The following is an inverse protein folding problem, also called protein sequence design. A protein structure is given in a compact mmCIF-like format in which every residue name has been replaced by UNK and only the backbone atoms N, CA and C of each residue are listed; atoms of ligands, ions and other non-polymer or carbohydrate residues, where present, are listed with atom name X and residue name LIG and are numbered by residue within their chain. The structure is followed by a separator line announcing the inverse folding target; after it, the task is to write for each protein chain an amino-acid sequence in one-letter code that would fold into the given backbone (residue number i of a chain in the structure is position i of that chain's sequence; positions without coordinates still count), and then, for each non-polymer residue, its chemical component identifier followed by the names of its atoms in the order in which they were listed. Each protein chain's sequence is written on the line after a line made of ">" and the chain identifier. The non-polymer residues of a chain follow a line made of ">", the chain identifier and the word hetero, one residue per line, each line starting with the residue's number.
data_IF_029388003828
#
_entry.id   IF_029388003828
#
_cell.length_a   1.000
_cell.length_b   1.000
_cell.length_c   1.000
_cell.angle_alpha   90.00
_cell.angle_beta   90.00
_cell.angle_gamma   90.00
#
_symmetry.space_group_name_H-M   'P 1'
#
loop_
_entity.id
_entity.type
_entity.pdbx_description
1 polymer ?
#
# COMPACT_ATOMS: atom_id res chain seq x y z
N UNK A 1 6.25 -16.03 -4.03
CA UNK A 1 4.82 -15.65 -3.81
C UNK A 1 3.87 -15.35 -5.20
N UNK A 2 2.64 -16.27 -5.25
CA UNK A 2 2.19 -16.18 -6.14
C UNK A 2 1.46 -14.93 -6.50
N UNK A 3 1.27 -14.59 -7.82
CA UNK A 3 0.61 -13.74 -8.72
C UNK A 3 -0.28 -13.79 -9.81
N UNK A 4 -1.02 -12.94 -9.25
CA UNK A 4 -2.21 -12.85 -10.05
C UNK A 4 -2.76 -11.28 -10.79
N UNK A 5 -1.63 -12.04 -12.06
CA UNK A 5 -1.79 -10.24 -12.90
C UNK A 5 -2.79 -9.35 -13.61
N UNK A 6 -3.71 -10.60 -14.26
CA UNK A 6 -4.89 -9.76 -14.66
C UNK A 6 -6.06 -9.52 -13.29
N UNK A 7 -6.11 -10.11 -12.47
CA UNK A 7 -6.83 -9.29 -11.60
C UNK A 7 -6.05 -8.33 -10.28
N UNK A 8 -4.76 -8.08 -10.54
CA UNK A 8 -3.97 -7.52 -9.73
C UNK A 8 -4.23 -7.91 -8.45
N UNK A 9 -3.63 -9.14 -8.22
CA UNK A 9 -3.46 -9.98 -7.07
C UNK A 9 -2.07 -10.65 -6.26
N UNK A 10 -1.86 -9.89 -5.30
CA UNK A 10 -0.91 -10.64 -4.51
C UNK A 10 -1.23 -11.76 -3.80
N UNK A 11 -0.37 -12.89 -3.28
CA UNK A 11 -0.77 -13.63 -2.33
C UNK A 11 0.00 -13.17 -1.30
N UNK A 12 -0.22 -12.38 -0.23
CA UNK A 12 0.72 -12.30 1.05
C UNK A 12 1.20 -12.92 1.71
N UNK A 13 1.58 -12.99 2.52
CA UNK A 13 2.30 -13.59 4.17
C UNK A 13 2.91 -12.59 5.07
N UNK A 14 2.06 -11.66 5.72
CA UNK A 14 2.41 -10.67 7.29
C UNK A 14 3.16 -11.75 7.89
N UNK A 15 4.62 -11.86 8.22
CA UNK A 15 5.12 -12.89 9.27
C UNK A 15 5.89 -11.55 10.46
N UNK A 16 4.60 -11.79 12.12
CA UNK A 16 5.37 -11.24 12.92
C UNK A 16 6.10 -12.65 14.08
N UNK A 17 7.49 -11.66 14.37
CA UNK A 17 7.96 -12.94 15.33
C UNK A 17 8.12 -11.89 16.52
N UNK A 18 7.44 -12.76 17.77
CA UNK A 18 7.06 -11.81 18.71
C UNK A 18 6.97 -12.41 20.09
N UNK A 19 8.60 -11.54 21.02
CA UNK A 19 8.97 -12.09 21.78
C UNK A 19 8.06 -11.69 23.10
N UNK A 20 8.07 -12.79 23.81
CA UNK A 20 6.97 -12.46 25.07
C UNK A 20 7.71 -11.94 26.43
N UNK A 21 7.24 -11.11 27.37
CA UNK A 21 8.67 -10.30 28.58
C UNK A 21 9.23 -11.72 29.21
N UNK A 22 8.70 -13.35 29.04
CA UNK A 22 8.66 -14.30 30.06
C UNK A 22 10.12 -15.17 28.64
N UNK A 23 10.74 -14.33 27.30
CA UNK A 23 11.55 -14.89 26.68
C UNK A 23 10.83 -15.57 25.87
N UNK A 24 9.92 -15.91 25.99
CA UNK A 24 8.92 -17.00 24.93
C UNK A 24 9.23 -16.56 23.47
N UNK A 25 9.60 -17.06 22.34
CA UNK A 25 9.29 -16.57 21.10
C UNK A 25 7.91 -17.30 20.16
N UNK A 26 7.53 -16.66 19.37
CA UNK A 26 6.13 -17.10 18.40
C UNK A 26 6.53 -16.37 17.27
N UNK A 27 6.34 -17.50 16.47
CA UNK A 27 6.26 -16.51 14.97
C UNK A 27 4.82 -17.34 14.48
N UNK A 28 3.98 -15.73 14.08
CA UNK A 28 2.44 -15.70 13.83
C UNK A 28 2.50 -15.29 12.18
N UNK A 29 1.61 -15.95 11.47
CA UNK A 29 1.49 -16.22 9.63
C UNK A 29 -0.07 -15.76 9.98
N UNK A 30 0.14 -14.34 8.66
CA UNK A 30 -1.46 -13.76 8.42
C UNK A 30 -1.10 -14.34 7.11
N UNK A 31 -1.72 -15.06 5.92
CA UNK A 31 -1.80 -15.39 4.92
C UNK A 31 -3.04 -14.60 4.21
N UNK A 32 -2.86 -13.77 3.26
CA UNK A 32 -4.52 -13.46 2.64
C UNK A 32 -4.03 -12.95 1.21
N UNK A 33 -4.54 -12.58 0.35
CA UNK A 33 -4.89 -12.23 -0.60
C UNK A 33 -5.06 -10.57 -1.08
N UNK A 34 -3.76 -9.84 -1.25
CA UNK A 34 -3.69 -8.45 -1.43
C UNK A 34 -4.00 -7.84 -2.93
N UNK A 35 -4.75 -6.81 -3.31
CA UNK A 35 -5.18 -6.38 -4.37
C UNK A 35 -4.23 -5.20 -4.51
N UNK A 36 -3.43 -4.65 -5.47
CA UNK A 36 -2.75 -3.49 -5.78
C UNK A 36 -3.24 -2.75 -6.89
N UNK A 37 -3.00 -1.43 -6.54
CA UNK A 37 -3.28 -0.32 -7.77
C UNK A 37 -1.75 0.14 -8.36
N UNK A 38 -2.02 0.83 -9.40
CA UNK A 38 -1.21 1.65 -9.94
C UNK A 38 -1.59 2.85 -10.01
N UNK A 39 -0.29 3.70 -9.96
CA UNK A 39 -0.52 5.30 -9.75
C UNK A 39 -2.04 6.10 -10.19
N UNK A 40 -1.81 5.62 -11.62
CA UNK A 40 -2.90 6.48 -12.30
C UNK A 40 -4.48 5.67 -11.95
N UNK A 41 -4.38 4.69 -11.99
CA UNK A 41 -5.39 3.94 -11.56
C UNK A 41 -5.96 4.36 -10.29
N UNK A 42 -5.22 4.63 -9.28
CA UNK A 42 -5.66 5.41 -7.81
C UNK A 42 -5.80 6.80 -8.16
N UNK A 43 -5.29 7.53 -8.97
CA UNK A 43 -5.54 8.82 -9.05
C UNK A 43 -6.89 8.75 -10.13
N UNK A 44 -7.09 7.78 -10.88
CA UNK A 44 -8.70 7.73 -12.03
C UNK A 44 -9.53 7.67 -10.50
N UNK A 45 -9.52 6.77 -9.70
CA UNK A 45 -10.59 5.91 -8.74
C UNK A 45 -10.94 7.02 -7.84
N UNK A 46 -9.81 8.22 -7.20
CA UNK A 46 -9.97 9.07 -6.49
C UNK A 46 -10.50 10.31 -7.01
N UNK A 47 -10.08 10.58 -8.32
CA UNK A 47 -11.53 11.54 -9.40
C UNK A 47 -12.84 10.89 -9.57
N UNK A 48 -13.13 10.15 -9.90
CA UNK A 48 -14.24 9.63 -9.71
C UNK A 48 -14.84 9.82 -8.52
N UNK A 49 -14.41 9.44 -7.09
CA UNK A 49 -14.91 9.92 -6.00
C UNK A 49 -15.07 11.06 -5.96
N UNK A 50 -15.22 12.06 -6.64
CA UNK A 50 -14.87 13.41 -6.67
C UNK A 50 -13.86 14.08 -5.96
N UNK A 51 -12.16 13.54 -5.52
CA UNK A 51 -11.57 13.66 -4.85
C UNK A 51 -10.20 14.53 -6.39
N UNK A 52 -9.39 15.46 -5.76
CA UNK A 52 -8.49 16.01 -6.61
C UNK A 52 -6.97 15.31 -5.71
N UNK A 53 -6.10 14.74 -6.08
CA UNK A 53 -5.05 14.77 -5.37
C UNK A 53 -4.29 15.47 -5.58
N UNK A 54 -3.76 16.19 -4.16
CA UNK A 54 -2.30 17.64 -4.13
C UNK A 54 -1.01 17.03 -3.60
N UNK A 55 -0.83 15.82 -3.71
CA UNK A 55 0.42 15.31 -3.43
C UNK A 55 0.50 14.05 -3.82
N UNK A 56 1.72 13.42 -4.17
CA UNK A 56 1.82 11.59 -4.04
C UNK A 56 3.11 11.75 -3.68
N UNK A 57 3.72 10.88 -2.89
CA UNK A 57 4.98 10.27 -2.05
C UNK A 57 5.11 9.08 -2.44
N UNK A 58 6.33 9.28 -2.20
CA UNK A 58 7.02 7.75 -2.93
C UNK A 58 7.07 6.52 -1.04
N UNK A 59 7.21 6.98 -0.06
CA UNK A 59 7.31 6.26 1.36
C UNK A 59 6.44 7.24 2.48
N UNK A 60 6.12 6.61 3.89
CA UNK A 60 6.13 7.43 4.61
C UNK A 60 6.74 8.53 5.27
N UNK A 61 7.86 8.54 4.90
CA UNK A 61 8.84 10.10 5.02
C UNK A 61 8.78 10.75 3.84
N UNK A 62 7.68 10.83 3.04
CA UNK A 62 7.35 11.84 2.12
C UNK A 62 8.18 12.43 0.98
N UNK A 63 8.88 10.97 0.34
CA UNK A 63 10.23 11.36 -0.33
C UNK A 63 9.64 11.84 -1.52
N UNK A 64 9.71 12.42 -2.66
CA UNK A 64 9.07 12.75 -3.87
C UNK A 64 9.26 11.79 -4.35
N UNK A 65 7.95 11.18 -5.16
CA UNK A 65 7.43 9.82 -5.96
C UNK A 65 8.75 10.15 -7.13
N UNK A 66 8.75 8.96 -7.51
CA UNK A 66 10.12 8.64 -7.93
C UNK A 66 11.42 8.44 -7.74
N UNK A 67 11.60 9.12 -6.79
CA UNK A 67 13.21 9.03 -5.66
C UNK A 67 13.85 8.14 -5.23
N UNK A 68 12.98 7.04 -4.79
CA UNK A 68 12.86 5.47 -4.36
C UNK A 68 12.49 4.42 -5.61
N UNK A 69 12.95 3.41 -5.62
CA UNK A 69 12.29 2.00 -6.13
C UNK A 69 12.61 1.11 -5.59
N UNK A 70 11.97 0.03 -4.99
CA UNK A 70 10.40 0.23 -5.09
C UNK A 70 10.09 1.25 -3.56
N UNK A 71 8.90 2.12 -4.11
CA UNK A 71 8.25 2.92 -2.63
C UNK A 71 6.99 2.65 -2.50
N UNK A 72 6.39 2.92 -1.74
CA UNK A 72 4.86 2.86 -1.70
C UNK A 72 4.14 3.90 -2.27
N UNK A 73 2.50 3.86 -2.67
CA UNK A 73 1.65 5.01 -3.16
C UNK A 73 1.61 5.90 -1.83
N UNK A 74 2.18 6.80 -1.71
CA UNK A 74 1.22 7.99 -0.44
C UNK A 74 0.63 9.33 -1.13
N UNK A 75 -1.12 8.36 -1.05
CA UNK A 75 -1.25 9.64 -2.12
C UNK A 75 -2.02 10.66 -0.80
N UNK A 76 -2.15 11.99 -0.68
CA UNK A 76 -2.70 13.19 -0.31
C UNK A 76 -3.68 13.60 -0.94
N UNK A 77 -5.35 13.69 -0.61
CA UNK A 77 -6.24 14.23 -1.60
C UNK A 77 -7.09 14.54 -1.25
N UNK A 78 -8.09 15.74 -1.49
CA UNK A 78 -9.15 17.33 -0.86
C UNK A 78 -10.36 16.83 -1.80
N UNK A 79 -11.16 16.53 -0.92
CA UNK A 79 -12.87 16.43 -1.83
C UNK A 79 -12.85 17.94 -2.61
N UNK A 80 -13.16 17.37 -3.91
CA UNK A 80 -13.21 18.85 -4.72
C UNK A 80 -14.75 19.56 -3.72
N UNK A 81 -14.75 20.88 -3.93
CA UNK A 81 -16.06 21.57 -3.44
C UNK A 81 -16.72 21.71 -4.74
N UNK A 82 -18.40 21.33 -4.71
CA UNK A 82 -19.71 21.24 -5.70
C UNK A 82 -19.05 22.77 -6.35
#
# INVERSE_FOLDING_TARGET
>A
VARDHANQVNQVELIYYVTHPEGREERLVQAFPMRYLFRFEAEHLLARCGFAVEHLYADYDMSAYGSKYPGELIFVARKRKE
#
